data_IF_511419259847
#
_entry.id   IF_511419259847
#
_cell.length_a   1.000
_cell.length_b   1.000
_cell.length_c   1.000
_cell.angle_alpha   90.00
_cell.angle_beta   90.00
_cell.angle_gamma   90.00
#
_symmetry.space_group_name_H-M   'P 1'
#
loop_
_entity.id
_entity.type
_entity.pdbx_description
1 polymer ?
#
# COMPACT_ATOMS: atom_id res chain seq x y z
N UNK A 1 -24.24 2.72 -41.34
CA UNK A 1 -22.78 2.72 -41.33
C UNK A 1 -22.42 1.14 -41.04
N UNK A 2 -21.92 0.08 -41.49
CA UNK A 2 -21.44 -1.31 -40.97
C UNK A 2 -20.56 -1.15 -40.45
N UNK A 3 -20.50 -0.87 -38.96
CA UNK A 3 -19.21 -1.51 -38.27
C UNK A 3 -18.64 -2.78 -38.19
N UNK A 4 -17.69 -3.11 -38.86
CA UNK A 4 -16.71 -4.38 -39.50
C UNK A 4 -16.74 -4.81 -38.09
N UNK A 5 -16.28 -6.43 -37.82
CA UNK A 5 -15.37 -6.95 -36.98
C UNK A 5 -14.05 -6.63 -36.73
N UNK A 6 -13.38 -5.46 -38.18
CA UNK A 6 -12.51 -5.44 -37.55
C UNK A 6 -12.00 -4.08 -37.11
N UNK A 7 -13.15 -3.08 -37.35
CA UNK A 7 -13.17 -1.60 -36.72
C UNK A 7 -13.16 -2.22 -35.02
N UNK A 8 -14.10 -3.13 -34.57
CA UNK A 8 -14.48 -3.64 -33.11
C UNK A 8 -12.96 -3.83 -32.57
N UNK A 9 -12.71 -5.26 -33.05
CA UNK A 9 -11.03 -5.33 -32.91
C UNK A 9 -10.14 -4.03 -32.51
N UNK A 10 -9.84 -2.96 -33.85
CA UNK A 10 -8.99 -2.00 -33.71
C UNK A 10 -9.47 -0.93 -32.46
N UNK A 11 -10.95 -0.84 -31.93
CA UNK A 11 -11.37 -0.22 -30.68
C UNK A 11 -11.07 -1.01 -29.31
N UNK A 12 -10.83 -2.23 -29.39
CA UNK A 12 -10.83 -3.12 -28.03
C UNK A 12 -8.89 -2.80 -27.82
N UNK A 13 -8.22 -2.97 -29.21
CA UNK A 13 -7.18 -2.61 -29.09
C UNK A 13 -6.37 -1.30 -28.31
N UNK A 14 -6.96 -0.36 -29.30
CA UNK A 14 -6.37 0.68 -28.77
C UNK A 14 -7.00 0.86 -27.18
N UNK A 15 -7.97 1.16 -26.77
CA UNK A 15 -7.97 0.69 -25.15
C UNK A 15 -7.63 0.21 -24.65
N UNK A 16 -6.76 -1.02 -24.97
CA UNK A 16 -5.89 -2.20 -24.47
C UNK A 16 -4.70 -1.17 -24.19
N UNK A 17 -4.18 -0.44 -25.57
CA UNK A 17 -3.13 0.14 -25.26
C UNK A 17 -3.20 0.97 -24.68
N UNK A 18 -4.25 2.08 -24.21
CA UNK A 18 -4.80 3.67 -23.50
C UNK A 18 -4.77 3.27 -22.09
N UNK A 19 -5.46 1.98 -21.54
CA UNK A 19 -4.94 1.76 -20.28
C UNK A 19 -4.02 1.16 -19.98
N UNK A 20 -2.74 0.48 -20.34
CA UNK A 20 -1.64 0.10 -20.66
C UNK A 20 -0.20 1.97 -20.23
N UNK A 21 -1.13 2.63 -21.49
CA UNK A 21 -0.08 3.90 -21.05
C UNK A 21 -0.81 4.70 -19.72
N UNK A 22 -2.32 4.57 -19.54
CA UNK A 22 -2.41 4.96 -18.37
C UNK A 22 -1.54 4.60 -17.08
N UNK A 23 -1.54 3.44 -17.04
CA UNK A 23 -1.10 2.02 -15.67
C UNK A 23 0.30 2.79 -15.96
N UNK A 24 1.37 3.12 -16.92
CA UNK A 24 2.35 3.58 -17.07
C UNK A 24 2.66 4.87 -16.58
N UNK A 25 1.49 5.41 -16.58
CA UNK A 25 2.02 7.19 -16.18
C UNK A 25 1.84 6.99 -14.92
N UNK A 26 0.99 6.60 -14.35
CA UNK A 26 0.12 6.61 -12.79
C UNK A 26 1.08 5.66 -11.88
N UNK A 27 2.12 4.92 -12.63
CA UNK A 27 3.28 3.95 -12.18
C UNK A 27 4.72 4.94 -11.61
N UNK A 28 4.65 5.69 -12.40
CA UNK A 28 5.61 6.63 -12.34
C UNK A 28 6.30 7.32 -10.97
N UNK A 29 7.63 7.45 -11.06
CA UNK A 29 8.09 7.44 -9.33
C UNK A 29 8.14 9.08 -9.45
N UNK A 30 7.69 9.99 -9.19
CA UNK A 30 8.08 11.50 -8.15
C UNK A 30 9.44 11.61 -7.54
N UNK A 31 9.76 12.70 -7.84
CA UNK A 31 10.86 13.63 -6.82
C UNK A 31 10.12 13.74 -5.44
N UNK A 32 10.93 13.27 -4.50
CA UNK A 32 10.35 13.29 -2.97
C UNK A 32 11.01 13.95 -2.11
N UNK A 33 10.90 15.45 -1.48
CA UNK A 33 11.99 15.92 -0.39
C UNK A 33 12.10 14.93 0.70
N UNK A 34 13.45 14.61 0.97
CA UNK A 34 13.81 13.82 2.31
C UNK A 34 13.02 15.11 3.34
N UNK A 35 12.17 15.92 2.84
CA UNK A 35 11.70 16.46 4.05
C UNK A 35 9.94 16.56 4.42
N UNK A 36 9.67 15.87 3.04
CA UNK A 36 8.29 15.69 2.70
C UNK A 36 7.67 14.19 3.39
N UNK A 37 8.87 13.22 3.37
CA UNK A 37 9.23 11.87 3.59
C UNK A 37 8.89 11.74 5.35
N UNK A 38 9.98 12.22 5.83
CA UNK A 38 10.02 12.72 7.16
C UNK A 38 8.94 13.10 8.03
N UNK A 39 8.37 13.94 7.21
CA UNK A 39 7.08 15.54 7.84
C UNK A 39 6.06 14.56 7.87
N UNK A 40 5.40 13.47 6.84
CA UNK A 40 4.36 12.78 6.82
C UNK A 40 5.13 11.71 7.53
N UNK A 41 5.85 10.48 7.81
CA UNK A 41 6.30 9.65 8.83
C UNK A 41 7.32 9.96 9.35
N UNK A 42 6.97 10.76 10.45
CA UNK A 42 7.50 11.06 11.41
C UNK A 42 8.17 9.63 12.23
N UNK A 43 9.42 9.32 12.89
CA UNK A 43 10.28 8.79 13.71
C UNK A 43 9.92 8.91 14.53
N UNK A 44 9.57 7.66 15.45
CA UNK A 44 8.96 7.33 16.81
C UNK A 44 7.92 6.51 16.29
N UNK A 45 7.28 6.30 17.48
CA UNK A 45 6.48 5.13 17.81
C UNK A 45 4.66 5.44 17.87
N UNK A 46 3.99 4.73 17.17
CA UNK A 46 2.69 4.91 17.03
C UNK A 46 1.74 3.99 17.59
N UNK A 47 0.40 3.53 18.10
CA UNK A 47 -0.40 3.02 18.21
C UNK A 47 -1.35 3.40 17.35
N UNK A 48 -2.25 2.26 16.67
CA UNK A 48 -3.44 2.37 15.81
C UNK A 48 -4.29 0.54 15.87
N UNK A 49 -5.17 1.44 14.92
CA UNK A 49 -6.35 0.48 14.26
C UNK A 49 -6.52 0.42 13.26
N UNK A 50 -6.90 -0.88 12.92
CA UNK A 50 -6.91 -1.31 11.59
C UNK A 50 -8.09 -1.88 11.06
N UNK A 51 -9.35 -1.61 9.66
CA UNK A 51 -10.30 -2.16 9.17
C UNK A 51 -9.62 -3.15 7.80
N UNK A 52 -10.28 -3.99 7.63
CA UNK A 52 -9.74 -4.74 6.50
C UNK A 52 -10.80 -5.17 5.95
N UNK A 53 -10.94 -5.22 4.63
CA UNK A 53 -12.51 -5.08 4.20
C UNK A 53 -12.15 -6.88 3.52
N UNK A 54 -13.29 -7.69 3.99
CA UNK A 54 -13.94 -9.48 3.05
C UNK A 54 -12.45 -9.52 2.31
N UNK A 55 -11.80 -10.89 1.74
CA UNK A 55 -11.38 -11.71 1.37
C UNK A 55 -11.56 -13.18 1.24
N UNK A 56 -11.21 -14.04 0.39
CA UNK A 56 -11.30 -15.30 0.17
C UNK A 56 -11.15 -15.87 1.49
N UNK A 57 -9.57 -15.32 2.12
CA UNK A 57 -8.71 -15.62 3.14
C UNK A 57 -9.73 -15.51 4.51
N UNK A 58 -10.83 -14.38 4.15
CA UNK A 58 -11.17 -13.36 5.73
C UNK A 58 -12.41 -12.99 5.05
N UNK A 59 -13.25 -14.03 5.00
CA UNK A 59 -14.59 -13.99 4.59
C UNK A 59 -15.33 -12.45 5.62
N UNK A 60 -15.33 -12.73 6.63
CA UNK A 60 -15.82 -11.36 7.50
C UNK A 60 -15.00 -10.06 7.62
N UNK A 61 -14.08 -10.16 6.86
CA UNK A 61 -12.91 -8.80 6.78
C UNK A 61 -12.44 -8.94 8.44
N UNK A 62 -11.34 -8.31 8.68
CA UNK A 62 -10.64 -7.81 9.86
C UNK A 62 -10.58 -6.66 10.30
N UNK A 63 -10.76 -6.58 12.01
CA UNK A 63 -10.48 -5.72 13.03
C UNK A 63 -9.08 -5.89 13.20
N UNK A 64 -8.22 -4.87 13.23
CA UNK A 64 -6.94 -4.73 13.75
C UNK A 64 -6.22 -4.27 14.70
N UNK A 65 -5.51 -4.44 15.82
CA UNK A 65 -4.72 -3.55 16.53
C UNK A 65 -3.26 -3.31 16.12
N UNK A 66 -2.70 -2.24 15.92
CA UNK A 66 -1.51 -1.98 15.15
C UNK A 66 -0.61 -1.41 16.17
N UNK A 67 0.55 -1.23 16.09
CA UNK A 67 2.01 -1.03 17.08
C UNK A 67 3.16 -0.97 16.49
N UNK A 68 3.31 0.28 15.64
CA UNK A 68 4.60 0.81 14.66
C UNK A 68 5.42 1.73 15.12
N UNK A 69 6.34 1.21 14.48
CA UNK A 69 8.20 1.72 15.06
C UNK A 69 8.34 2.60 13.23
N UNK A 70 8.39 3.83 13.35
CA UNK A 70 9.20 4.52 12.50
C UNK A 70 10.91 4.71 12.67
N UNK A 71 11.94 4.09 12.16
CA UNK A 71 12.90 4.55 12.54
C UNK A 71 13.84 5.49 11.48
N UNK A 72 14.63 5.98 11.47
CA UNK A 72 15.35 7.09 10.51
C UNK A 72 16.58 6.07 9.59
N UNK A 73 17.01 5.56 8.68
CA UNK A 73 18.14 4.97 8.40
C UNK A 73 19.29 5.71 7.86
N UNK A 74 19.70 5.52 7.43
CA UNK A 74 21.29 6.35 6.73
C UNK A 74 20.69 7.25 5.03
N UNK A 75 19.48 6.67 4.49
CA UNK A 75 19.45 6.70 3.13
C UNK A 75 17.58 6.56 3.04
N UNK A 76 16.79 6.74 4.44
CA UNK A 76 15.16 6.89 4.04
C UNK A 76 15.02 6.66 5.49
N UNK A 77 13.90 5.82 5.89
CA UNK A 77 13.14 5.20 6.55
C UNK A 77 12.93 3.74 6.84
N UNK A 78 12.76 3.39 7.93
CA UNK A 78 12.08 1.81 7.94
C UNK A 78 11.25 1.95 8.79
N UNK A 79 10.22 1.18 8.56
CA UNK A 79 8.83 0.84 9.43
C UNK A 79 8.54 -0.10 9.86
N UNK A 80 8.04 -0.52 10.92
CA UNK A 80 8.23 -2.08 11.69
C UNK A 80 6.62 -2.27 12.08
N UNK A 81 5.45 -3.00 12.04
CA UNK A 81 3.80 -3.00 12.63
C UNK A 81 3.75 -3.85 12.85
N UNK A 82 4.07 -3.91 14.24
CA UNK A 82 3.31 -5.60 15.03
C UNK A 82 2.02 -4.68 14.32
N UNK A 83 1.08 -6.14 14.35
CA UNK A 83 -0.17 -6.44 14.04
C UNK A 83 -0.66 -7.74 14.57
N UNK A 84 -1.96 -6.98 15.57
CA UNK A 84 -3.00 -8.28 16.16
C UNK A 84 -4.01 -7.99 15.54
N UNK A 85 -4.60 -8.90 14.46
CA UNK A 85 -5.82 -9.26 13.78
C UNK A 85 -6.66 -9.97 14.29
N UNK A 86 -8.33 -9.59 14.13
CA UNK A 86 -9.50 -10.10 14.60
C UNK A 86 -10.42 -10.34 13.49
N UNK A 87 -10.61 -11.87 13.42
CA UNK A 87 -12.11 -11.83 12.87
C UNK A 87 -13.32 -10.58 13.10
N UNK A 88 -13.83 -9.93 11.93
CA UNK A 88 -14.47 -8.57 12.48
C UNK A 88 -15.88 -9.12 12.82
N UNK A 89 -16.41 -9.88 12.56
CA UNK A 89 -17.77 -10.29 13.19
C UNK A 89 -17.73 -11.18 15.17
N UNK A 90 -16.95 -12.07 14.45
CA UNK A 90 -16.37 -12.83 15.49
C UNK A 90 -15.89 -12.80 17.27
N UNK A 91 -15.18 -11.40 16.84
CA UNK A 91 -13.75 -11.13 17.96
C UNK A 91 -12.94 -11.98 18.11
N UNK A 92 -12.98 -13.01 17.62
CA UNK A 92 -11.52 -13.94 17.42
C UNK A 92 -10.26 -13.71 16.82
N UNK A 93 -9.18 -14.09 17.42
CA UNK A 93 -7.89 -13.61 16.99
C UNK A 93 -8.03 -14.45 16.09
N UNK A 94 -7.42 -13.77 14.89
CA UNK A 94 -7.27 -14.38 13.06
C UNK A 94 -6.03 -14.97 12.94
N UNK A 95 -5.00 -13.82 13.60
CA UNK A 95 -3.53 -14.06 13.58
C UNK A 95 -2.74 -12.84 14.27
N UNK A 96 -1.46 -13.11 14.50
CA UNK A 96 -0.46 -12.49 14.87
C UNK A 96 0.78 -12.28 14.02
N UNK A 97 1.18 -10.84 13.75
CA UNK A 97 2.31 -10.82 12.53
C UNK A 97 2.90 -9.63 12.98
N UNK A 98 3.96 -9.41 11.69
CA UNK A 98 4.92 -8.25 11.82
C UNK A 98 5.07 -7.40 9.88
N UNK A 99 4.42 -6.65 10.17
CA UNK A 99 4.60 -5.89 8.94
C UNK A 99 6.34 -5.19 8.79
N UNK A 100 6.81 -5.18 7.67
CA UNK A 100 8.09 -4.69 7.70
C UNK A 100 7.87 -3.34 6.47
N UNK A 101 8.65 -2.71 5.94
CA UNK A 101 8.47 -1.46 4.98
C UNK A 101 9.58 -0.81 5.36
N UNK A 102 10.66 -0.87 4.14
CA UNK A 102 11.46 0.40 3.59
C UNK A 102 11.46 0.90 2.91
N UNK A 103 11.37 2.15 3.12
CA UNK A 103 11.40 3.69 2.39
C UNK A 103 12.69 3.90 2.28
N UNK A 104 13.56 3.64 0.73
CA UNK A 104 14.87 4.00 0.52
C UNK A 104 14.67 5.08 -1.11
N UNK A 105 15.99 6.01 -0.55
CA UNK A 105 16.71 6.60 -1.49
C UNK A 105 17.58 5.88 -2.26
N UNK A 106 17.29 6.00 -3.64
CA UNK A 106 18.76 5.28 -4.63
C UNK A 106 19.67 5.96 -5.02
N UNK A 107 20.84 6.01 -5.08
CA UNK A 107 22.03 6.93 -5.22
C UNK A 107 21.72 7.71 -6.73
N UNK A 108 21.60 6.40 -7.49
CA UNK A 108 21.29 6.72 -8.94
C UNK A 108 19.60 7.27 -9.49
N UNK A 109 19.05 7.81 -8.01
CA UNK A 109 17.63 7.83 -8.90
C UNK A 109 17.55 9.30 -7.92
N UNK A 110 18.11 10.17 -8.04
CA UNK A 110 18.00 11.12 -7.57
C UNK A 110 17.12 10.83 -6.47
N UNK A 111 16.20 12.29 -6.11
CA UNK A 111 14.99 12.33 -4.79
C UNK A 111 13.54 10.90 -5.03
N UNK A 112 14.01 10.35 -5.80
CA UNK A 112 13.01 8.90 -6.40
C UNK A 112 12.99 7.91 -5.02
N UNK A 113 12.17 7.96 -4.24
CA UNK A 113 11.80 6.93 -3.08
C UNK A 113 11.26 5.04 -3.58
N UNK A 114 11.94 4.51 -3.24
CA UNK A 114 11.62 2.85 -2.98
C UNK A 114 10.84 2.40 -1.72
N UNK A 115 10.10 1.63 -1.84
CA UNK A 115 9.26 1.12 -0.90
C UNK A 115 9.29 -0.16 -0.94
N UNK A 116 9.59 -1.14 -0.05
CA UNK A 116 9.92 -2.74 -0.14
C UNK A 116 9.02 -3.30 0.98
N UNK A 117 8.08 -3.53 0.95
CA UNK A 117 7.48 -4.48 2.53
C UNK A 117 7.29 -5.93 2.21
N UNK A 118 7.49 -6.40 3.33
CA UNK A 118 7.35 -8.10 3.99
C UNK A 118 6.57 -8.47 5.09
N UNK A 119 5.99 -9.06 4.84
CA UNK A 119 5.36 -9.57 6.47
C UNK A 119 5.20 -11.10 6.74
N UNK A 120 5.40 -10.79 7.91
CA UNK A 120 5.29 -12.55 8.49
C UNK A 120 4.49 -12.82 9.15
N UNK A 121 4.20 -14.12 9.12
CA UNK A 121 3.36 -14.26 10.79
C UNK A 121 4.04 -15.83 11.26
N UNK A 122 4.02 -16.21 12.36
CA UNK A 122 4.56 -16.79 12.99
C UNK A 122 6.00 -17.49 12.33
N UNK A 123 6.80 -16.31 11.99
CA UNK A 123 8.31 -16.27 11.79
C UNK A 123 7.99 -16.76 10.39
N UNK A 124 7.07 -16.76 9.36
CA UNK A 124 7.30 -17.17 7.84
C UNK A 124 6.98 -15.94 7.11
N UNK A 125 7.71 -15.90 6.05
CA UNK A 125 7.38 -14.27 5.44
C UNK A 125 5.48 -15.21 4.64
N UNK A 126 4.96 -14.11 4.47
CA UNK A 126 3.52 -14.36 3.88
C UNK A 126 3.12 -13.49 2.89
N UNK A 127 3.82 -12.79 2.82
CA UNK A 127 3.82 -11.27 1.98
C UNK A 127 4.96 -10.61 1.79
N UNK A 128 4.63 -9.98 0.43
CA UNK A 128 5.91 -8.90 0.22
C UNK A 128 5.20 -8.19 -1.25
N UNK A 129 5.75 -7.09 -1.34
CA UNK A 129 5.51 -6.12 -2.14
C UNK A 129 6.61 -4.94 -2.68
N UNK A 130 6.59 -4.43 -3.79
CA UNK A 130 7.77 -3.50 -4.10
C UNK A 130 6.60 -2.66 -4.77
N UNK A 131 7.61 -0.66 -4.86
CA UNK A 131 6.67 0.27 -5.23
C UNK A 131 7.72 1.21 -5.18
N UNK A 132 7.03 2.56 -5.56
CA UNK A 132 8.08 3.80 -5.40
C UNK A 132 6.61 4.73 -4.91
N UNK A 133 7.06 5.63 -4.52
CA UNK A 133 6.15 6.84 -4.15
C UNK A 133 6.15 7.95 -5.58
N UNK A 134 4.72 7.91 -5.96
CA UNK A 134 4.49 8.70 -7.19
C UNK A 134 4.02 9.64 -6.94
N UNK A 135 3.35 10.50 -5.86
CA UNK A 135 3.50 11.72 -5.15
C UNK A 135 3.84 12.03 -4.12
N UNK A 136 3.80 13.15 -3.38
CA UNK A 136 4.39 13.49 -1.80
C UNK A 136 3.66 15.03 -1.50
N UNK A 137 3.71 15.21 -0.48
CA UNK A 137 3.90 16.48 0.10
C UNK A 137 3.84 16.75 1.42
N UNK A 138 3.93 17.67 2.04
CA UNK A 138 4.06 18.15 3.36
C UNK A 138 3.51 17.19 4.33
N UNK A 139 2.30 16.40 4.22
CA UNK A 139 1.34 15.66 4.62
C UNK A 139 0.59 14.48 3.81
N UNK A 140 0.98 14.55 3.06
CA UNK A 140 0.67 13.24 2.46
C UNK A 140 1.74 12.30 1.54
N UNK A 141 1.83 10.97 1.30
CA UNK A 141 2.48 10.60 0.26
C UNK A 141 1.41 9.38 -0.42
N UNK A 142 1.67 9.24 -1.73
CA UNK A 142 1.23 8.29 -2.61
C UNK A 142 1.98 7.25 -3.01
N UNK A 143 1.90 6.07 -3.02
CA UNK A 143 2.85 5.00 -3.18
C UNK A 143 1.99 4.47 -3.97
N UNK A 144 2.75 3.90 -5.40
CA UNK A 144 1.77 2.42 -6.13
C UNK A 144 2.97 1.75 -6.05
N UNK A 145 2.38 0.44 -5.85
CA UNK A 145 3.08 -1.16 -5.46
C UNK A 145 2.44 -1.73 -6.20
N UNK A 146 3.34 -3.29 -6.20
CA UNK A 146 2.94 -4.67 -6.81
C UNK A 146 3.27 -5.13 -5.64
N UNK A 147 2.19 -6.81 -5.51
CA UNK A 147 2.84 -7.58 -4.46
C UNK A 147 1.61 -8.86 -3.95
N UNK A 148 2.17 -9.65 -3.31
CA UNK A 148 1.52 -10.90 -2.49
C UNK A 148 0.88 -9.95 -1.58
N UNK A 149 -0.15 -10.81 -0.96
CA UNK A 149 -0.61 -10.35 0.43
C UNK A 149 -1.63 -11.64 0.89
N UNK A 150 -0.65 -11.57 1.89
CA UNK A 150 -1.06 -13.16 2.66
C UNK A 150 -2.70 -13.89 2.85
N UNK A 151 -3.37 -12.16 3.00
CA UNK A 151 -4.75 -11.79 3.03
C UNK A 151 -5.70 -12.20 1.45
N UNK A 152 -5.12 -12.45 0.35
CA UNK A 152 -5.52 -12.72 -0.37
C UNK A 152 -4.84 -13.84 -1.92
N UNK A 153 -5.76 -14.50 -2.17
CA UNK A 153 -5.09 -15.40 -3.03
C UNK A 153 -4.18 -14.98 -4.37
N UNK A 154 -4.59 -13.71 -4.65
CA UNK A 154 -3.64 -13.17 -5.88
C UNK A 154 -2.57 -11.96 -5.70
N UNK A 155 -2.29 -11.90 -6.47
CA UNK A 155 -1.20 -10.91 -6.71
C UNK A 155 -2.08 -8.87 -6.88
N UNK A 156 -1.59 -7.97 -6.00
CA UNK A 156 -2.05 -6.39 -5.95
C UNK A 156 -1.56 -5.54 -6.63
N UNK A 157 -2.44 -4.51 -7.09
CA UNK A 157 -1.41 -3.46 -7.16
C UNK A 157 -2.14 -2.53 -6.80
N UNK A 158 -1.52 -1.92 -5.28
CA UNK A 158 -1.82 -1.58 -4.50
C UNK A 158 -1.26 0.12 -4.37
N UNK A 159 -2.23 1.30 -4.61
CA UNK A 159 -2.23 2.22 -4.32
C UNK A 159 -2.30 2.74 -2.57
N UNK A 160 -1.06 3.01 -2.19
CA UNK A 160 -0.85 3.15 -0.71
C UNK A 160 -0.75 4.59 -0.26
N UNK A 161 -2.10 5.39 -0.13
CA UNK A 161 -2.04 6.95 0.37
C UNK A 161 -1.59 6.60 2.41
N UNK A 162 -0.64 7.79 2.47
CA UNK A 162 -0.55 8.01 4.10
C UNK A 162 -0.89 9.27 4.30
N UNK A 163 -1.65 9.87 4.72
CA UNK A 163 -2.62 11.49 5.27
C UNK A 163 -1.62 11.52 6.64
N UNK A 164 -1.06 12.57 6.87
CA UNK A 164 -0.65 12.72 8.29
C UNK A 164 -1.62 14.43 8.16
N UNK A 165 -2.17 14.12 9.76
CA UNK A 165 -2.93 14.81 10.32
C UNK A 165 -2.86 15.30 11.69
N UNK A 166 -1.95 16.49 12.14
CA UNK A 166 -1.53 16.58 13.26
C UNK A 166 -0.59 15.54 13.34
N UNK A 167 -0.71 15.10 15.06
CA UNK A 167 0.04 13.49 15.02
C UNK A 167 -0.66 11.74 14.73
N UNK A 168 -1.56 11.99 14.33
CA UNK A 168 -2.55 11.15 13.42
C UNK A 168 -1.61 10.48 12.03
N UNK A 169 -1.75 9.31 11.55
CA UNK A 169 -1.45 8.67 10.56
C UNK A 169 -2.55 7.82 9.62
N UNK A 170 -3.02 8.60 8.59
CA UNK A 170 -4.37 7.78 7.78
C UNK A 170 -3.62 6.93 6.95
N UNK A 171 -3.48 5.45 7.02
CA UNK A 171 -3.12 5.08 5.69
C UNK A 171 -3.96 3.98 5.00
N UNK A 172 -4.31 4.19 3.64
CA UNK A 172 -5.30 3.66 2.99
C UNK A 172 -4.13 3.07 1.99
N UNK A 173 -5.08 1.30 1.51
CA UNK A 173 -4.52 0.94 0.95
C UNK A 173 -5.48 0.46 -0.49
N UNK A 174 -5.45 0.84 -1.40
CA UNK A 174 -6.14 0.28 -2.23
C UNK A 174 -6.26 -0.67 -3.54
N UNK A 175 -6.45 -2.13 -4.07
CA UNK A 175 -6.24 -2.28 -4.83
C UNK A 175 -7.40 -2.19 -6.00
N UNK A 176 -7.86 -1.37 -6.47
CA UNK A 176 -8.40 -1.36 -7.45
C UNK A 176 -8.13 -2.31 -8.82
N UNK A 177 -7.44 -2.57 -9.15
CA UNK A 177 -7.19 -3.28 -10.40
C UNK A 177 -6.98 -2.25 -12.14
N UNK A 178 -7.21 -2.30 -12.79
CA UNK A 178 -7.84 -1.95 -14.10
C UNK A 178 -9.12 -1.99 -14.05
N UNK A 179 -9.74 -3.24 -13.31
CA UNK A 179 -11.22 -3.35 -13.73
C UNK A 179 -11.83 -3.23 -11.81
N UNK A 180 -12.66 -2.16 -11.93
CA UNK A 180 -12.91 -1.33 -10.63
C UNK A 180 -13.81 -2.52 -9.55
N UNK A 181 -13.72 -4.13 -9.65
CA UNK A 181 -14.17 -4.95 -8.83
C UNK A 181 -14.08 -6.69 -8.91
N UNK A 182 -12.88 -6.92 -9.89
CA UNK A 182 -12.05 -7.44 -9.82
C UNK A 182 -10.87 -7.60 -9.23
N UNK A 183 -10.77 -8.76 -7.38
CA UNK A 183 -9.88 -8.71 -6.69
C UNK A 183 -9.88 -7.58 -6.23
N UNK A 184 -10.72 -6.38 -5.79
CA UNK A 184 -10.77 -5.09 -4.87
C UNK A 184 -10.51 -5.89 -3.76
N UNK A 185 -9.46 -5.23 -2.73
CA UNK A 185 -8.82 -4.93 -1.49
C UNK A 185 -8.58 -3.97 -0.80
N UNK A 186 -9.44 -3.53 0.14
CA UNK A 186 -9.34 -1.79 0.88
C UNK A 186 -8.95 -2.37 2.50
N UNK A 187 -7.41 -1.81 2.71
CA UNK A 187 -7.17 -2.07 4.32
C UNK A 187 -7.43 -0.11 4.57
N UNK A 188 -7.69 0.02 5.30
CA UNK A 188 -8.29 1.69 6.06
C UNK A 188 -6.85 1.36 7.62
N UNK A 189 -6.14 2.29 8.09
CA UNK A 189 -5.66 2.17 9.03
C UNK A 189 -5.29 3.41 9.55
N UNK A 190 -5.02 3.51 11.12
CA UNK A 190 -5.19 4.84 12.09
C UNK A 190 -4.52 4.87 12.81
N UNK A 191 -3.21 5.56 13.09
CA UNK A 191 -2.12 5.97 13.74
C UNK A 191 -2.11 6.85 14.16
N UNK A 192 -1.94 6.89 15.53
CA UNK A 192 -1.84 8.21 16.57
C UNK A 192 -0.08 7.59 17.30
N UNK A 193 0.23 8.83 17.02
CA UNK A 193 2.17 8.94 17.53
C UNK A 193 2.00 9.05 18.87
N UNK A 194 2.86 8.09 19.69
CA UNK A 194 3.17 8.17 21.13
C UNK A 194 4.21 9.36 21.13
N UNK A 195 4.19 10.34 21.85
CA UNK A 195 5.02 11.25 22.90
C UNK A 195 6.07 10.85 23.39
#
# INVERSE_FOLDING_TARGET
MKVTIAHFLVSIILIMLFLCLLNKVNGMAANVPPADLVAVLRPGRYTGEGKYAPTDHYPNGLNAKLYMTVTKTQTGLDTSVQVEAFDAVTGNIAYNGVRNATFDYKPNHGDNVFKNSKSFIGGKLVSSSHGTLTSSSKDKLVISSSGSWHTSSYEHNIINTIKKDGDKLYATFDNTGIIPFLHSHIMDEVYTYQN
#
